data_IF_842683470005
#
_entry.id   IF_842683470005
#
_cell.length_a   1.000
_cell.length_b   1.000
_cell.length_c   1.000
_cell.angle_alpha   90.00
_cell.angle_beta   90.00
_cell.angle_gamma   90.00
#
_symmetry.space_group_name_H-M   'P 1'
#
loop_
_entity.id
_entity.type
_entity.pdbx_description
1 polymer ?
#
# COMPACT_ATOMS: atom_id res chain seq x y z
N UNK A 1 -21.60 -11.47 8.37
CA UNK A 1 -20.77 -11.05 9.67
C UNK A 1 -19.86 -11.97 9.83
N UNK A 2 -18.66 -10.70 9.66
CA UNK A 2 -17.45 -11.16 9.35
C UNK A 2 -16.43 -12.22 10.58
N UNK A 3 -16.33 -12.86 10.42
CA UNK A 3 -14.94 -13.57 11.53
C UNK A 3 -14.15 -13.24 11.51
N UNK A 4 -13.88 -13.69 13.25
CA UNK A 4 -12.28 -12.36 12.98
C UNK A 4 -11.18 -13.26 12.45
N UNK A 5 -11.26 -14.64 11.96
CA UNK A 5 -10.49 -15.33 10.81
C UNK A 5 -10.33 -14.65 9.41
N UNK A 6 -11.66 -14.50 9.38
CA UNK A 6 -12.19 -13.75 8.14
C UNK A 6 -11.55 -12.28 7.59
N UNK A 7 -12.10 -11.31 9.34
CA UNK A 7 -10.91 -10.04 8.97
C UNK A 7 -9.76 -10.28 8.68
N UNK A 8 -8.73 -10.89 9.29
CA UNK A 8 -7.53 -11.27 9.38
C UNK A 8 -6.97 -11.67 8.34
N UNK A 9 -7.98 -12.63 7.48
CA UNK A 9 -7.53 -12.84 6.14
C UNK A 9 -7.53 -11.65 4.87
N UNK A 10 -8.62 -10.70 5.42
CA UNK A 10 -8.98 -9.61 4.41
C UNK A 10 -7.97 -8.65 5.22
N UNK A 11 -7.51 -8.14 6.28
CA UNK A 11 -6.12 -7.54 6.05
C UNK A 11 -5.08 -7.91 5.78
N UNK A 12 -4.66 -9.09 5.62
CA UNK A 12 -3.26 -9.70 5.09
C UNK A 12 -3.93 -9.80 3.54
N UNK A 13 -4.86 -9.83 2.63
CA UNK A 13 -4.60 -9.46 1.36
C UNK A 13 -4.62 -8.00 0.96
N UNK A 14 -4.85 -7.14 1.69
CA UNK A 14 -4.58 -6.00 1.78
C UNK A 14 -3.46 -5.33 1.77
N UNK A 15 -2.76 -6.10 3.07
CA UNK A 15 -1.15 -5.76 2.81
C UNK A 15 -0.74 -6.13 2.08
N UNK A 16 -1.11 -7.71 1.59
CA UNK A 16 -0.23 -8.21 0.59
C UNK A 16 0.04 -6.71 -1.00
N UNK A 17 -1.31 -6.03 -0.86
CA UNK A 17 -1.48 -5.68 -2.40
C UNK A 17 -1.00 -4.45 -2.27
N UNK A 18 -0.82 -3.78 -0.95
CA UNK A 18 0.07 -2.60 -0.67
C UNK A 18 1.21 -3.14 -0.41
N UNK A 19 1.96 -4.44 -0.74
CA UNK A 19 3.12 -4.57 -0.41
C UNK A 19 3.95 -4.92 -2.10
N UNK A 20 3.01 -5.28 -2.61
CA UNK A 20 2.65 -5.58 -4.37
C UNK A 20 3.24 -4.01 -4.95
N UNK A 21 2.09 -3.29 -4.38
CA UNK A 21 2.08 -1.83 -5.65
C UNK A 21 2.96 -0.54 -4.90
N UNK A 22 3.99 -1.00 -3.95
CA UNK A 22 5.05 -0.10 -3.80
C UNK A 22 6.08 0.00 -4.94
N UNK A 23 6.66 -1.31 -4.85
CA UNK A 23 7.88 -1.90 -5.80
C UNK A 23 7.74 -1.55 -7.28
N UNK A 24 6.50 -1.51 -7.26
CA UNK A 24 5.56 -1.24 -8.94
C UNK A 24 5.79 0.45 -9.15
N UNK A 25 5.29 1.23 -7.95
CA UNK A 25 5.70 2.51 -7.91
C UNK A 25 7.35 3.88 -8.42
N UNK A 26 7.90 2.35 -6.97
CA UNK A 26 9.43 2.91 -7.24
C UNK A 26 9.90 2.76 -8.61
N UNK A 27 9.50 1.46 -9.10
CA UNK A 27 10.11 1.04 -10.38
C UNK A 27 9.70 1.79 -11.78
N UNK A 28 8.77 2.53 -11.58
CA UNK A 28 8.08 3.30 -12.53
C UNK A 28 8.47 4.77 -12.29
N UNK A 29 8.95 5.60 -11.33
CA UNK A 29 9.73 6.85 -10.82
C UNK A 29 10.96 6.40 -11.20
N UNK A 30 11.91 5.64 -11.32
CA UNK A 30 13.31 5.76 -11.65
C UNK A 30 13.50 5.42 -13.23
N UNK A 31 12.70 4.55 -14.02
CA UNK A 31 12.63 3.89 -15.60
C UNK A 31 12.67 5.35 -16.12
N UNK A 32 13.58 5.62 -16.77
CA UNK A 32 13.77 6.53 -17.55
C UNK A 32 13.33 6.39 -19.22
N UNK A 33 12.87 5.24 -19.40
CA UNK A 33 12.37 4.99 -20.54
C UNK A 33 10.43 5.25 -20.64
N UNK A 34 10.20 4.82 -19.19
CA UNK A 34 8.97 5.45 -18.64
C UNK A 34 8.63 7.09 -19.15
N UNK A 35 9.50 7.69 -19.15
CA UNK A 35 9.67 8.92 -18.91
C UNK A 35 9.70 9.91 -20.40
N UNK A 36 10.20 9.07 -21.13
CA UNK A 36 10.77 9.67 -22.92
C UNK A 36 9.82 9.87 -23.24
N UNK A 37 8.70 9.83 -23.01
CA UNK A 37 7.41 10.27 -24.29
C UNK A 37 6.61 11.44 -23.47
N UNK A 38 6.79 11.71 -22.62
CA UNK A 38 6.22 13.45 -21.08
C UNK A 38 6.85 14.35 -21.68
N UNK A 39 6.43 15.38 -21.48
CA UNK A 39 7.07 16.90 -21.09
C UNK A 39 7.48 16.47 -20.03
N UNK A 40 8.80 17.32 -19.68
CA UNK A 40 9.21 17.85 -18.64
C UNK A 40 8.31 17.68 -16.97
N UNK A 41 7.33 18.67 -17.80
CA UNK A 41 6.31 19.34 -16.94
C UNK A 41 5.80 17.64 -16.29
N UNK A 42 5.17 17.43 -17.22
CA UNK A 42 4.24 15.93 -16.74
C UNK A 42 5.06 14.75 -16.25
N UNK A 43 6.30 15.20 -16.36
CA UNK A 43 7.12 13.75 -15.65
C UNK A 43 7.43 14.23 -14.21
N UNK A 44 7.41 15.12 -13.42
CA UNK A 44 7.53 16.16 -12.79
C UNK A 44 6.38 15.90 -11.91
N UNK A 45 5.21 16.07 -12.28
CA UNK A 45 3.98 15.40 -12.04
C UNK A 45 3.75 14.32 -11.76
N UNK A 46 4.08 13.28 -12.62
CA UNK A 46 4.16 11.75 -12.37
C UNK A 46 5.06 11.28 -11.54
N UNK A 47 5.93 11.73 -11.37
CA UNK A 47 6.71 11.35 -9.93
C UNK A 47 6.01 11.61 -8.79
N UNK A 48 5.70 12.97 -8.19
CA UNK A 48 5.14 13.37 -7.46
C UNK A 48 3.73 12.34 -6.87
N UNK A 49 2.69 12.14 -8.28
CA UNK A 49 2.04 11.37 -7.77
C UNK A 49 2.39 9.83 -7.52
N UNK A 50 3.44 9.31 -8.06
CA UNK A 50 3.75 7.99 -7.85
C UNK A 50 4.87 7.95 -6.41
N UNK A 51 5.27 9.43 -5.61
CA UNK A 51 5.98 9.16 -4.22
C UNK A 51 4.78 9.36 -3.49
N UNK A 52 3.53 9.81 -3.95
CA UNK A 52 2.14 10.16 -2.60
C UNK A 52 1.87 8.94 -3.07
N UNK A 53 1.09 8.54 -3.89
CA UNK A 53 1.17 6.74 -3.79
C UNK A 53 2.14 5.74 -3.34
N UNK A 54 3.56 5.46 -3.00
CA UNK A 54 4.22 5.10 -2.27
C UNK A 54 4.01 5.37 -0.74
N UNK A 55 4.22 6.42 -0.40
CA UNK A 55 3.74 6.82 1.31
C UNK A 55 2.60 6.47 1.16
N UNK A 56 1.32 6.88 0.90
CA UNK A 56 0.57 6.54 1.02
C UNK A 56 0.36 5.14 0.90
N UNK A 57 0.59 4.27 0.49
CA UNK A 57 0.96 2.46 0.51
C UNK A 57 1.36 1.95 1.96
N UNK A 58 2.59 2.88 2.20
CA UNK A 58 3.77 2.63 3.42
C UNK A 58 2.76 2.77 4.80
N UNK A 59 2.18 4.00 4.54
CA UNK A 59 0.81 4.37 5.48
C UNK A 59 0.02 3.38 6.25
N UNK A 60 -0.81 2.45 4.51
CA UNK A 60 -1.69 1.69 4.96
C UNK A 60 -0.70 0.56 5.50
N UNK A 61 0.24 -0.23 4.95
CA UNK A 61 0.79 -1.11 5.89
C UNK A 61 1.23 -1.20 6.74
N UNK A 62 1.06 0.36 7.72
CA UNK A 62 1.83 0.51 8.90
C UNK A 62 0.55 0.27 10.07
N UNK A 63 -0.83 0.90 9.00
CA UNK A 63 -1.54 0.55 10.07
C UNK A 63 -2.64 -0.55 9.91
N UNK A 64 -2.46 -1.32 8.54
CA UNK A 64 -3.06 -2.91 8.59
C UNK A 64 -2.45 -3.71 9.12
N UNK A 65 -0.36 -3.35 9.43
CA UNK A 65 0.07 -3.78 10.72
C UNK A 65 -0.28 -4.07 12.19
N UNK A 66 -0.97 -2.49 12.28
CA UNK A 66 -1.11 -2.12 14.03
C UNK A 66 -2.57 -2.62 13.96
N UNK A 67 -3.06 -2.85 12.65
CA UNK A 67 -4.45 -3.56 13.23
C UNK A 67 -4.70 -5.01 13.33
N UNK A 68 -3.90 -5.79 12.70
CA UNK A 68 -3.15 -7.12 12.69
C UNK A 68 -2.76 -7.37 14.32
N UNK A 69 -1.61 -6.70 14.66
CA UNK A 69 -1.51 -6.62 15.97
C UNK A 69 -2.36 -6.57 16.94
N UNK A 70 -3.37 -5.51 17.43
CA UNK A 70 -4.32 -5.51 17.91
C UNK A 70 -5.20 -6.45 18.35
N UNK A 71 -5.65 -6.83 16.81
CA UNK A 71 -6.73 -8.01 16.75
C UNK A 71 -5.95 -9.09 17.42
N UNK A 72 -4.98 -9.58 17.10
CA UNK A 72 -4.01 -10.84 17.44
C UNK A 72 -3.67 -10.11 18.97
N UNK A 73 -3.41 -9.06 19.58
CA UNK A 73 -3.43 -9.40 21.19
C UNK A 73 -4.67 -9.14 21.84
N UNK A 74 -5.75 -8.82 21.58
CA UNK A 74 -7.09 -8.52 21.98
C UNK A 74 -7.63 -10.18 22.13
N UNK A 75 -7.74 -10.37 23.23
CA UNK A 75 -8.36 -11.50 23.34
C UNK A 75 -9.90 -11.49 23.86
N UNK A 76 -10.66 -10.53 22.55
CA UNK A 76 -11.78 -9.70 22.78
C UNK A 76 -12.15 -11.46 21.13
N UNK A 77 -13.24 -11.88 21.42
CA UNK A 77 -14.13 -11.86 20.49
C UNK A 77 -14.79 -10.95 19.53
N UNK A 78 -14.80 -10.30 18.56
CA UNK A 78 -15.14 -9.21 17.55
C UNK A 78 -16.44 -10.15 17.31
N UNK A 79 -17.78 -10.28 18.07
CA UNK A 79 -18.77 -10.30 17.90
C UNK A 79 -19.59 -9.19 17.07
#
# INVERSE_FOLDING_TARGET
MVDKKELITILKDCLNSEEASVPIYEKHINNALFFSGFKPEINDRIKEILSLLAKGSEAHKFFYNNLLKEIRDSNRDVY
#
